data_IF_565086029694
#
_entry.id   IF_565086029694
#
_cell.length_a   1.000
_cell.length_b   1.000
_cell.length_c   1.000
_cell.angle_alpha   90.00
_cell.angle_beta   90.00
_cell.angle_gamma   90.00
#
_symmetry.space_group_name_H-M   'P 1'
#
loop_
_entity.id
_entity.type
_entity.pdbx_description
1 polymer ?
#
# COMPACT_ATOMS: atom_id res chain seq x y z
N UNK A 1 -15.02 12.91 34.86
CA UNK A 1 -14.44 12.14 35.19
C UNK A 1 -13.65 11.69 33.16
N UNK A 2 -12.13 12.22 33.22
CA UNK A 2 -11.52 12.00 32.20
C UNK A 2 -11.03 10.51 31.64
N UNK A 3 -12.04 9.91 31.00
CA UNK A 3 -11.47 8.23 30.75
C UNK A 3 -9.64 8.88 30.03
N UNK A 4 -8.62 8.71 30.60
CA UNK A 4 -7.51 8.49 29.74
C UNK A 4 -7.28 7.17 29.27
N UNK A 5 -8.09 6.78 27.83
CA UNK A 5 -7.81 6.04 27.03
C UNK A 5 -6.60 5.83 26.39
N UNK A 6 -5.74 4.95 26.92
CA UNK A 6 -4.56 4.81 25.69
C UNK A 6 -4.68 3.70 24.73
N UNK A 7 -5.45 4.18 23.95
CA UNK A 7 -5.66 3.79 22.69
C UNK A 7 -5.01 4.04 21.44
N UNK A 8 -4.68 3.16 21.13
CA UNK A 8 -3.12 3.07 19.56
C UNK A 8 -4.43 2.86 18.69
N UNK A 9 -4.09 3.17 17.42
CA UNK A 9 -4.55 2.70 16.18
C UNK A 9 -4.21 2.00 15.49
N UNK A 10 -3.63 1.07 15.57
CA UNK A 10 -3.01 0.10 14.18
C UNK A 10 -3.13 -0.13 13.03
N UNK A 11 -3.07 0.41 11.64
CA UNK A 11 -3.37 0.15 10.23
C UNK A 11 -2.29 0.29 9.15
N UNK A 12 -2.80 -0.51 8.06
CA UNK A 12 -1.38 -0.28 6.69
C UNK A 12 -1.45 0.69 6.44
N UNK A 13 -3.10 1.86 6.46
CA UNK A 13 -2.76 3.16 5.70
C UNK A 13 -1.86 4.37 6.46
N UNK A 14 -1.27 4.73 5.70
CA UNK A 14 -0.06 6.28 5.32
C UNK A 14 -0.76 6.98 6.60
N UNK A 15 -0.18 7.52 7.68
CA UNK A 15 -0.43 8.45 8.26
C UNK A 15 -1.42 9.76 7.97
N UNK A 16 -0.90 10.24 6.82
CA UNK A 16 -1.40 11.54 6.61
C UNK A 16 -3.32 11.12 6.08
N UNK A 17 -3.41 9.72 5.34
CA UNK A 17 -4.68 9.48 5.50
C UNK A 17 -5.28 9.21 6.45
N UNK A 18 -5.19 8.59 7.63
CA UNK A 18 -5.66 8.39 9.27
C UNK A 18 -6.01 9.86 9.51
N UNK A 19 -4.98 10.54 9.31
CA UNK A 19 -5.27 11.97 9.97
C UNK A 19 -6.34 12.78 9.55
N UNK A 20 -6.57 12.39 8.09
CA UNK A 20 -7.67 13.20 7.44
C UNK A 20 -8.97 12.62 8.26
N UNK A 21 -8.81 10.95 8.38
CA UNK A 21 -9.65 10.09 8.37
C UNK A 21 -10.35 10.55 10.53
N UNK A 22 -9.51 10.13 10.79
CA UNK A 22 -9.33 10.68 12.45
C UNK A 22 -10.07 12.09 12.95
N UNK A 23 -9.42 13.30 12.08
CA UNK A 23 -9.90 15.08 11.52
C UNK A 23 -11.75 14.96 11.58
N UNK A 24 -11.71 14.11 10.71
CA UNK A 24 -13.00 13.93 10.04
C UNK A 24 -14.48 13.51 11.16
N UNK A 25 -13.74 12.69 12.00
CA UNK A 25 -14.24 11.76 13.38
C UNK A 25 -13.97 12.73 14.47
N UNK A 26 -13.49 13.58 14.64
CA UNK A 26 -12.95 14.77 15.79
C UNK A 26 -12.29 13.29 16.86
N UNK A 27 -11.86 12.67 16.63
CA UNK A 27 -10.32 11.83 17.56
C UNK A 27 -8.92 12.21 17.33
N UNK A 28 -8.13 12.10 18.21
CA UNK A 28 -6.83 12.19 18.02
C UNK A 28 -6.04 11.12 18.55
N UNK A 29 -6.28 9.84 18.20
CA UNK A 29 -5.13 8.39 18.83
C UNK A 29 -3.78 8.55 18.52
N UNK A 30 -3.14 7.92 19.37
CA UNK A 30 -1.87 7.68 18.37
C UNK A 30 -2.16 6.05 17.56
N UNK A 31 -1.27 6.66 16.36
CA UNK A 31 -1.42 5.84 14.80
C UNK A 31 0.19 5.04 15.09
N UNK A 32 -0.16 3.78 14.52
CA UNK A 32 0.60 2.83 14.29
C UNK A 32 0.42 2.14 12.93
N UNK A 33 1.14 3.67 12.19
CA UNK A 33 0.72 3.49 10.71
C UNK A 33 1.90 2.41 9.31
N UNK A 34 1.12 2.63 8.12
CA UNK A 34 2.08 2.03 7.27
C UNK A 34 2.25 0.56 7.67
N UNK A 35 1.65 -0.61 8.19
CA UNK A 35 1.99 -1.76 9.24
C UNK A 35 3.04 -1.91 10.03
N UNK A 36 3.05 -0.57 10.55
CA UNK A 36 3.72 -0.77 11.97
C UNK A 36 5.36 0.51 11.57
N UNK A 37 5.39 0.63 10.56
CA UNK A 37 6.71 1.32 9.85
C UNK A 37 6.60 2.86 9.96
N UNK A 38 5.67 3.29 10.73
CA UNK A 38 5.40 4.67 11.37
C UNK A 38 4.83 4.88 12.66
N UNK A 39 5.30 5.76 13.59
CA UNK A 39 3.95 5.57 14.96
C UNK A 39 4.11 7.39 15.43
N UNK A 40 2.93 7.71 15.62
CA UNK A 40 2.77 9.05 15.73
C UNK A 40 2.21 9.45 16.98
N UNK A 41 2.35 10.45 17.66
CA UNK A 41 1.87 10.58 18.91
C UNK A 41 0.00 11.01 18.75
N UNK A 42 -0.62 11.47 19.64
CA UNK A 42 -1.69 12.28 19.57
C UNK A 42 -2.08 13.54 18.82
N UNK A 43 -0.76 14.65 18.96
CA UNK A 43 -0.18 15.61 18.58
C UNK A 43 -0.28 15.76 17.06
N UNK A 44 0.26 14.74 16.27
CA UNK A 44 0.30 14.29 14.86
C UNK A 44 2.06 13.84 15.06
N UNK A 45 3.25 14.25 15.95
CA UNK A 45 4.20 14.12 15.91
C UNK A 45 4.88 13.23 15.66
N UNK A 46 5.48 12.76 14.53
CA UNK A 46 6.25 10.89 14.38
C UNK A 46 6.99 11.10 16.03
N UNK A 47 7.17 9.73 15.82
CA UNK A 47 7.57 8.99 17.65
C UNK A 47 8.92 8.33 17.04
N UNK A 48 8.77 7.32 15.83
CA UNK A 48 9.62 6.45 15.04
C UNK A 48 8.74 6.34 13.82
N UNK A 49 10.05 6.27 12.97
CA UNK A 49 10.13 5.49 11.40
C UNK A 49 10.58 4.58 11.26
N UNK A 50 10.44 3.50 10.60
CA UNK A 50 11.59 2.38 9.97
C UNK A 50 11.53 2.70 8.61
N UNK A 51 12.56 3.06 7.58
CA UNK A 51 12.41 3.12 6.44
C UNK A 51 13.19 2.08 5.54
N UNK A 52 13.06 2.28 4.55
CA UNK A 52 13.40 1.26 3.20
C UNK A 52 14.23 2.14 2.76
N UNK A 53 15.72 1.77 2.23
CA UNK A 53 16.79 2.31 1.11
C UNK A 53 16.44 2.52 0.11
N UNK A 54 16.91 3.48 -0.44
CA UNK A 54 16.48 4.12 -1.92
C UNK A 54 16.98 3.42 -3.01
N UNK A 55 18.13 2.65 -2.70
CA UNK A 55 18.56 1.83 -3.64
C UNK A 55 17.59 0.18 -3.80
N UNK A 56 17.20 -0.29 -2.51
CA UNK A 56 16.45 -1.35 -2.16
C UNK A 56 14.89 -0.67 -2.81
N UNK A 57 14.31 0.41 -2.72
CA UNK A 57 13.31 0.82 -3.38
C UNK A 57 13.44 0.63 -4.44
N UNK A 58 14.55 1.08 -5.60
CA UNK A 58 14.80 0.70 -6.78
C UNK A 58 14.95 -0.75 -7.08
N UNK A 59 15.52 -1.49 -6.36
CA UNK A 59 15.85 -2.71 -6.76
C UNK A 59 14.29 -3.28 -7.26
N UNK A 60 13.66 -3.54 -6.01
CA UNK A 60 12.49 -3.83 -5.94
C UNK A 60 11.11 -3.69 -7.10
N UNK A 61 11.76 -1.79 -7.26
CA UNK A 61 10.14 -1.23 -8.36
C UNK A 61 10.72 -1.88 -9.61
N UNK A 62 11.94 -2.02 -9.89
CA UNK A 62 12.75 -2.80 -11.15
C UNK A 62 12.01 -4.04 -11.41
N UNK A 63 12.26 -4.98 -10.56
CA UNK A 63 11.79 -6.12 -10.70
C UNK A 63 10.18 -6.72 -10.77
N UNK A 64 9.00 -5.40 -10.19
CA UNK A 64 8.00 -5.40 -10.04
C UNK A 64 7.37 -5.08 -11.69
N UNK A 65 8.31 -4.17 -11.91
CA UNK A 65 7.92 -3.38 -13.10
C UNK A 65 8.08 -4.42 -14.41
N UNK A 66 9.10 -4.97 -14.21
CA UNK A 66 9.71 -5.89 -15.83
C UNK A 66 8.78 -6.64 -15.85
N UNK A 67 7.83 -7.11 -14.58
CA UNK A 67 6.57 -8.34 -14.46
C UNK A 67 5.39 -7.83 -14.37
N UNK A 68 5.12 -6.76 -14.61
CA UNK A 68 3.98 -5.93 -14.65
C UNK A 68 3.11 -6.38 -13.60
N UNK A 69 3.51 -5.85 -12.46
CA UNK A 69 3.45 -5.93 -11.14
C UNK A 69 2.38 -4.97 -11.06
N UNK A 70 1.10 -4.68 -10.54
CA UNK A 70 0.53 -3.62 -9.92
C UNK A 70 1.42 -3.33 -8.46
N UNK A 71 1.95 -2.22 -7.96
CA UNK A 71 2.42 -1.73 -6.69
C UNK A 71 1.94 -0.25 -6.50
N UNK A 72 1.76 0.06 -5.42
CA UNK A 72 1.84 0.92 -4.26
C UNK A 72 3.45 1.60 -3.39
N UNK A 73 3.57 2.77 -3.87
CA UNK A 73 4.87 3.32 -2.45
C UNK A 73 4.34 3.96 -1.54
N UNK A 74 4.39 4.03 -0.55
CA UNK A 74 4.08 4.37 0.77
C UNK A 74 5.18 5.25 0.85
N UNK A 75 5.31 6.78 1.18
CA UNK A 75 6.28 7.68 1.65
C UNK A 75 5.73 8.48 2.87
N UNK A 76 6.82 9.52 3.37
CA UNK A 76 6.01 10.32 4.10
C UNK A 76 5.03 11.38 3.64
N UNK A 77 4.87 11.42 2.45
CA UNK A 77 3.85 12.24 1.80
C UNK A 77 2.99 12.17 1.12
N UNK A 78 3.19 10.55 0.53
CA UNK A 78 2.40 10.40 -0.68
C UNK A 78 2.05 8.20 -0.61
N UNK A 79 1.53 8.02 -1.91
CA UNK A 79 0.91 7.02 -2.32
C UNK A 79 1.17 7.08 -3.65
N UNK A 80 2.35 6.76 -4.06
CA UNK A 80 2.96 6.52 -5.50
C UNK A 80 2.35 5.17 -6.05
N UNK A 81 1.63 5.30 -6.78
CA UNK A 81 1.54 3.96 -8.37
C UNK A 81 1.74 4.53 -9.50
N UNK A 82 1.69 3.62 -10.33
CA UNK A 82 2.20 3.67 -11.93
C UNK A 82 0.67 3.92 -12.46
N UNK A 83 0.42 4.63 -13.46
CA UNK A 83 -1.02 5.39 -14.41
C UNK A 83 -1.08 4.21 -14.98
N UNK A 84 -0.27 3.39 -15.55
CA UNK A 84 -0.57 1.70 -16.11
C UNK A 84 -1.10 0.36 -14.80
N UNK A 85 -1.20 0.47 -13.68
CA UNK A 85 -0.98 0.16 -12.86
C UNK A 85 -2.11 -0.41 -12.77
N UNK A 86 -3.38 0.55 -12.65
CA UNK A 86 -4.40 0.08 -12.54
C UNK A 86 -5.45 -0.63 -13.48
N UNK A 87 -4.51 -0.08 -15.21
CA UNK A 87 -5.27 -1.09 -16.18
C UNK A 87 -4.38 -2.34 -15.99
N UNK A 88 -3.39 -2.59 -15.98
CA UNK A 88 -2.67 -4.00 -15.60
C UNK A 88 -3.50 -4.92 -14.44
N UNK A 89 -4.11 -4.34 -13.12
CA UNK A 89 -5.07 -4.55 -12.12
C UNK A 89 -6.62 -5.24 -12.39
N UNK A 90 -6.90 -4.40 -13.18
CA UNK A 90 -7.94 -4.69 -14.07
C UNK A 90 -8.21 -5.52 -14.99
N UNK A 91 -6.97 -5.61 -15.93
CA UNK A 91 -6.88 -6.79 -16.63
C UNK A 91 -6.41 -8.41 -16.06
N UNK A 92 -6.01 -8.23 -15.13
CA UNK A 92 -6.10 -9.39 -14.08
C UNK A 92 -6.99 -9.48 -13.94
N UNK A 93 -7.67 -9.07 -13.21
CA UNK A 93 -9.08 -9.44 -12.92
C UNK A 93 -10.21 -9.91 -13.55
N UNK A 94 -10.19 -9.11 -14.80
CA UNK A 94 -10.75 -9.81 -16.21
C UNK A 94 -10.40 -10.97 -16.81
N UNK A 95 -8.89 -11.44 -16.83
CA UNK A 95 -8.75 -13.01 -16.90
C UNK A 95 -8.89 -14.02 -16.12
N UNK A 96 -8.96 -13.38 -14.40
CA UNK A 96 -9.39 -14.81 -13.86
C UNK A 96 -11.20 -14.88 -14.38
N UNK A 97 -12.22 -13.90 -14.81
CA UNK A 97 -13.11 -14.16 -14.74
C UNK A 97 -13.48 -15.25 -16.23
N UNK A 98 -12.58 -14.95 -16.84
CA UNK A 98 -12.71 -16.06 -18.16
C UNK A 98 -12.37 -17.35 -17.54
N UNK A 99 -11.31 -17.70 -16.24
CA UNK A 99 -10.91 -18.92 -15.73
C UNK A 99 -11.92 -19.38 -15.04
N UNK A 100 -12.95 -18.30 -14.01
CA UNK A 100 -13.39 -19.15 -13.04
C UNK A 100 -15.11 -18.55 -12.72
N UNK A 101 -16.13 -19.26 -13.53
CA UNK A 101 -17.36 -18.61 -13.18
C UNK A 101 -18.16 -18.55 -12.04
N UNK A 102 -17.37 -18.98 -10.72
CA UNK A 102 -18.14 -19.10 -9.45
C UNK A 102 -17.39 -17.95 -8.27
N UNK A 103 -16.04 -17.06 -9.08
CA UNK A 103 -15.96 -16.04 -8.16
C UNK A 103 -16.70 -15.08 -8.49
N UNK A 104 -17.18 -14.10 -7.15
CA UNK A 104 -17.71 -12.93 -7.20
C UNK A 104 -16.86 -11.89 -7.60
N UNK A 105 -16.63 -11.50 -9.28
CA UNK A 105 -16.22 -10.43 -9.18
C UNK A 105 -16.70 -9.01 -9.23
N UNK A 106 -17.91 -9.06 -8.79
CA UNK A 106 -18.10 -7.54 -8.41
C UNK A 106 -17.40 -7.17 -6.88
N UNK A 107 -17.65 -8.49 -5.99
CA UNK A 107 -16.95 -8.19 -4.31
C UNK A 107 -15.31 -7.92 -4.82
N UNK A 108 -14.66 -8.32 -5.44
CA UNK A 108 -13.17 -8.32 -6.30
C UNK A 108 -12.90 -7.13 -6.76
N UNK A 109 -14.03 -6.29 -7.48
CA UNK A 109 -13.64 -4.94 -8.41
C UNK A 109 -13.85 -3.97 -7.06
N UNK A 110 -14.69 -4.00 -6.04
CA UNK A 110 -15.30 -3.17 -4.96
C UNK A 110 -14.22 -3.48 -4.00
N UNK A 111 -13.34 -4.09 -3.83
CA UNK A 111 -12.38 -4.34 -3.03
C UNK A 111 -11.00 -3.30 -3.38
N UNK A 112 -11.30 -3.85 -4.81
CA UNK A 112 -9.77 -3.30 -5.32
C UNK A 112 -10.03 -1.56 -5.43
N UNK A 113 -11.38 -1.28 -5.52
CA UNK A 113 -11.72 0.11 -6.16
C UNK A 113 -11.76 1.05 -4.63
N UNK A 114 -12.27 0.24 -3.59
CA UNK A 114 -11.83 0.58 -2.10
C UNK A 114 -10.47 1.09 -2.07
N UNK A 115 -9.18 0.37 -2.21
CA UNK A 115 -7.98 0.55 -2.41
C UNK A 115 -7.44 1.61 -3.04
N UNK A 116 -8.13 2.13 -3.98
CA UNK A 116 -7.88 3.02 -4.43
C UNK A 116 -8.66 4.65 -4.06
N UNK A 117 -9.38 4.31 -3.32
CA UNK A 117 -9.86 5.79 -2.45
C UNK A 117 -9.26 6.30 -1.65
N UNK A 118 -8.21 5.46 -1.08
CA UNK A 118 -7.65 5.64 -0.36
C UNK A 118 -6.47 7.40 -0.04
N UNK A 119 -6.31 8.88 0.66
CA UNK A 119 -6.19 9.98 0.48
C UNK A 119 -4.79 9.76 0.10
N UNK A 120 -4.37 10.74 -0.80
CA UNK A 120 -2.79 10.94 -1.05
C UNK A 120 -2.14 10.28 -2.19
N UNK A 121 -2.96 9.52 -3.07
CA UNK A 121 -2.51 9.16 -4.39
C UNK A 121 -1.77 9.99 -5.24
N UNK A 122 -0.64 9.26 -5.82
CA UNK A 122 0.45 10.24 -7.27
C UNK A 122 0.72 9.02 -7.56
N UNK A 123 0.16 9.20 -8.94
CA UNK A 123 0.09 8.73 -10.32
C UNK A 123 1.30 9.19 -11.35
N UNK A 124 1.81 8.06 -11.33
CA UNK A 124 3.49 8.68 -11.94
C UNK A 124 3.57 7.64 -12.89
N UNK A 125 4.50 8.00 -14.08
CA UNK A 125 4.65 7.31 -15.27
C UNK A 125 5.32 6.13 -15.48
N UNK A 126 6.29 6.14 -14.74
CA UNK A 126 7.05 5.23 -14.31
C UNK A 126 8.10 5.43 -12.95
N UNK A 127 8.47 4.38 -12.95
CA UNK A 127 8.72 4.09 -11.12
C UNK A 127 10.17 5.28 -10.43
N UNK A 128 10.94 5.48 -12.08
CA UNK A 128 11.85 6.27 -11.88
C UNK A 128 11.35 7.79 -11.63
N UNK A 129 10.22 8.58 -11.67
CA UNK A 129 9.39 9.66 -11.29
C UNK A 129 9.68 9.56 -9.95
N UNK A 130 9.46 8.04 -9.22
CA UNK A 130 8.87 7.88 -7.45
C UNK A 130 10.27 8.11 -6.73
N UNK A 131 11.31 7.18 -7.36
CA UNK A 131 13.05 7.23 -7.00
C UNK A 131 13.90 9.04 -7.02
N UNK A 132 13.04 10.07 -7.62
CA UNK A 132 12.94 11.51 -7.99
C UNK A 132 12.95 12.54 -6.96
N UNK A 133 11.66 11.40 -5.97
CA UNK A 133 11.12 12.41 -5.02
C UNK A 133 12.32 12.37 -3.55
N UNK A 134 12.60 13.41 -2.85
CA UNK A 134 13.20 13.21 -1.71
C UNK A 134 12.30 13.33 -0.52
N UNK A 135 12.04 12.00 -0.22
CA UNK A 135 11.04 11.02 0.82
C UNK A 135 11.21 10.14 1.53
N UNK A 136 10.95 9.75 2.28
CA UNK A 136 11.27 8.82 2.97
C UNK A 136 10.01 7.64 2.68
N UNK A 137 10.83 6.63 2.36
CA UNK A 137 10.14 5.14 1.77
C UNK A 137 9.62 4.48 3.11
N UNK A 138 8.34 3.79 3.30
CA UNK A 138 8.55 3.16 4.36
C UNK A 138 7.90 1.48 4.04
N UNK A 139 7.08 1.41 2.86
CA UNK A 139 6.47 0.42 2.47
C UNK A 139 5.97 0.15 0.77
N UNK A 140 6.33 -0.91 0.18
CA UNK A 140 5.91 -1.16 -0.95
C UNK A 140 4.89 -2.12 -0.61
N UNK A 141 3.48 -2.13 -1.20
CA UNK A 141 2.45 -3.07 -1.24
C UNK A 141 2.81 -3.58 -2.80
N UNK A 142 2.72 -4.77 -3.09
CA UNK A 142 2.43 -5.54 -4.60
C UNK A 142 1.29 -6.52 -4.67
N UNK A 143 0.21 -6.60 -5.33
CA UNK A 143 -0.61 -7.24 -6.11
C UNK A 143 -0.84 -7.61 -7.08
N UNK A 144 -0.90 -9.11 -6.84
CA UNK A 144 -2.01 -9.67 -8.20
C UNK A 144 -2.75 -10.87 -8.16
N UNK A 145 -3.49 -11.23 -8.98
CA UNK A 145 -4.34 -11.89 -8.87
C UNK A 145 -4.32 -13.00 -9.49
N UNK A 146 -2.72 -13.05 -10.63
CA UNK A 146 -1.84 -14.31 -11.02
C UNK A 146 -1.39 -15.18 -9.98
N UNK A 147 -1.52 -16.14 -10.04
CA UNK A 147 -1.07 -17.52 -8.57
C UNK A 147 0.31 -17.64 -9.29
N UNK A 148 0.50 -17.85 -10.11
CA UNK A 148 1.94 -17.91 -11.02
C UNK A 148 3.17 -16.55 -10.46
N UNK A 149 2.04 -15.35 -10.72
CA UNK A 149 2.74 -14.05 -10.01
C UNK A 149 3.39 -14.56 -8.47
N UNK A 150 2.04 -14.83 -7.64
CA UNK A 150 2.14 -14.59 -6.42
C UNK A 150 3.26 -15.90 -5.87
N UNK A 151 3.54 -16.62 -6.62
CA UNK A 151 4.40 -17.85 -6.38
C UNK A 151 5.91 -17.34 -6.92
N UNK A 152 5.82 -16.64 -7.52
CA UNK A 152 6.93 -16.23 -8.00
C UNK A 152 7.44 -14.98 -6.92
N UNK A 153 6.78 -13.97 -6.66
CA UNK A 153 6.85 -13.17 -5.69
C UNK A 153 7.45 -13.68 -4.02
N UNK A 154 6.65 -14.86 -4.22
CA UNK A 154 6.70 -15.42 -2.85
C UNK A 154 8.43 -16.06 -2.84
N UNK A 155 8.55 -16.58 -3.61
CA UNK A 155 10.18 -17.16 -3.93
C UNK A 155 11.04 -16.28 -4.28
N UNK A 156 10.98 -15.16 -4.49
CA UNK A 156 11.86 -14.63 -4.45
C UNK A 156 13.01 -13.82 -3.35
N UNK A 157 14.11 -13.67 -3.50
CA UNK A 157 15.36 -13.31 -2.16
C UNK A 157 14.55 -12.12 -1.33
N UNK A 158 13.98 -11.15 -2.31
CA UNK A 158 13.34 -10.11 -1.12
C UNK A 158 12.31 -10.66 -0.33
N UNK A 159 13.24 -10.55 0.78
CA UNK A 159 11.60 -10.85 2.18
C UNK A 159 11.18 -9.25 2.57
N UNK A 160 10.09 -9.75 1.51
CA UNK A 160 8.41 -9.27 1.53
C UNK A 160 8.03 -9.16 3.08
N UNK A 161 8.59 -7.94 3.77
CA UNK A 161 7.40 -7.48 5.25
C UNK A 161 6.63 -7.37 5.01
N UNK A 162 5.56 -7.70 3.94
CA UNK A 162 4.33 -7.02 3.34
C UNK A 162 3.37 -8.07 3.91
N UNK A 163 2.21 -7.55 4.95
CA UNK A 163 0.85 -8.18 5.28
C UNK A 163 0.27 -8.92 3.74
N UNK A 164 0.53 -10.26 3.04
CA UNK A 164 -0.49 -11.09 1.87
C UNK A 164 -1.81 -10.93 2.44
N UNK A 165 -2.76 -9.99 2.65
CA UNK A 165 -4.58 -10.72 2.55
C UNK A 165 -4.75 -11.52 0.86
N UNK A 166 -4.08 -12.65 1.62
CA UNK A 166 -4.66 -13.62 0.27
C UNK A 166 -6.62 -13.87 0.73
N UNK A 167 -7.24 -13.49 -0.41
CA UNK A 167 -8.32 -14.00 -0.01
C UNK A 167 -8.10 -14.70 -1.15
N UNK A 168 -8.02 -15.62 0.15
CA UNK A 168 -8.89 -17.69 -0.31
C UNK A 168 -10.46 -17.83 -0.18
#
# INVERSE_FOLDING_TARGET
MYYNSRHSLPTGRAYFDVQTICEKAGISPFVIGTNGATTHSKSGKCISSITITKDRVESILQWLDERNYYYEVFTDKAIYTLKKGREHFHNEIKSLKSADLNTDMKELVEVAERQFDQFGYVLVENYHDILKQEEEFYNILACSFDKKKLEEAWNTKFSFWGYYDILA
#
